data_IF_015202862330
#
_entry.id   IF_015202862330
#
_cell.length_a   1.000
_cell.length_b   1.000
_cell.length_c   1.000
_cell.angle_alpha   90.00
_cell.angle_beta   90.00
_cell.angle_gamma   90.00
#
_symmetry.space_group_name_H-M   'P 1'
#
loop_
_entity.id
_entity.type
_entity.pdbx_description
1 polymer ?
#
# COMPACT_ATOMS: atom_id res chain seq x y z
N UNK A 1 -34.54 -41.04 60.51
CA UNK A 1 -34.54 -39.95 59.50
C UNK A 1 -33.70 -39.20 60.10
N UNK A 2 -34.32 -38.67 61.01
CA UNK A 2 -32.89 -37.27 61.59
C UNK A 2 -31.45 -37.57 61.65
N UNK A 3 -31.39 -38.98 62.41
CA UNK A 3 -30.08 -39.70 62.19
C UNK A 3 -28.50 -39.93 60.95
N UNK A 4 -29.57 -40.13 59.69
CA UNK A 4 -28.92 -40.36 58.54
C UNK A 4 -28.56 -39.17 57.64
N UNK A 5 -29.65 -38.12 57.98
CA UNK A 5 -29.30 -36.70 57.20
C UNK A 5 -27.89 -36.14 58.16
N UNK A 6 -27.58 -35.92 58.90
CA UNK A 6 -26.58 -35.52 60.21
C UNK A 6 -25.05 -36.51 59.45
N UNK A 7 -25.30 -38.04 59.40
CA UNK A 7 -23.97 -38.66 59.03
C UNK A 7 -23.95 -38.38 57.40
N UNK A 8 -24.33 -37.62 56.88
CA UNK A 8 -24.65 -37.59 55.36
C UNK A 8 -24.32 -35.93 55.15
N UNK A 9 -24.58 -35.49 55.94
CA UNK A 9 -23.60 -33.75 56.18
C UNK A 9 -22.53 -33.99 56.43
N UNK A 10 -21.99 -34.89 57.72
CA UNK A 10 -20.89 -34.72 57.97
C UNK A 10 -19.66 -35.34 57.17
N UNK A 11 -19.95 -36.60 55.87
CA UNK A 11 -19.18 -36.96 55.05
C UNK A 11 -19.19 -36.00 53.95
N UNK A 12 -20.51 -34.85 53.15
CA UNK A 12 -20.23 -33.87 52.78
C UNK A 12 -19.43 -33.32 53.31
N UNK A 13 -19.31 -32.92 54.36
CA UNK A 13 -18.22 -31.99 54.55
C UNK A 13 -16.31 -32.12 54.71
N UNK A 14 -16.47 -33.19 55.30
CA UNK A 14 -14.87 -34.51 54.93
C UNK A 14 -14.72 -34.09 53.48
N UNK A 15 -15.24 -34.80 52.30
CA UNK A 15 -15.38 -34.77 51.58
C UNK A 15 -14.81 -33.00 50.50
N UNK A 16 -15.84 -32.33 50.91
CA UNK A 16 -15.16 -30.78 50.65
C UNK A 16 -13.94 -30.44 50.88
N UNK A 17 -13.66 -30.82 53.02
CA UNK A 17 -12.64 -30.29 52.77
C UNK A 17 -11.31 -31.39 52.46
N UNK A 18 -11.68 -32.38 51.90
CA UNK A 18 -10.51 -32.96 51.21
C UNK A 18 -9.75 -32.34 49.89
N UNK A 19 -10.91 -31.95 49.04
CA UNK A 19 -11.12 -31.61 47.74
C UNK A 19 -10.42 -30.05 48.07
N UNK A 20 -10.64 -29.36 49.03
CA UNK A 20 -9.86 -27.96 49.58
C UNK A 20 -8.47 -28.18 49.92
N UNK A 21 -8.23 -29.04 50.48
CA UNK A 21 -6.93 -29.71 50.72
C UNK A 21 -5.92 -29.60 49.46
N UNK A 22 -6.60 -30.51 48.76
CA UNK A 22 -5.96 -31.02 47.20
C UNK A 22 -5.83 -29.89 46.23
N UNK A 23 -6.49 -28.89 45.99
CA UNK A 23 -7.18 -27.77 45.83
C UNK A 23 -5.63 -26.76 46.31
N UNK A 24 -5.80 -26.75 47.17
CA UNK A 24 -4.49 -26.25 48.01
C UNK A 24 -3.18 -26.82 48.10
N UNK A 25 -2.76 -27.97 47.75
CA UNK A 25 -1.86 -28.52 47.07
C UNK A 25 -1.33 -28.58 46.11
N UNK A 26 -2.06 -28.03 44.95
CA UNK A 26 -1.61 -28.01 43.56
C UNK A 26 -1.21 -26.61 43.38
N UNK A 27 -2.23 -25.29 44.16
CA UNK A 27 -1.60 -24.32 44.26
C UNK A 27 -0.09 -24.05 44.47
N UNK A 28 -0.07 -24.64 45.50
CA UNK A 28 1.10 -24.19 46.44
C UNK A 28 2.19 -24.85 45.86
N UNK A 29 2.28 -26.11 44.69
CA UNK A 29 3.16 -26.84 43.67
C UNK A 29 3.30 -26.06 42.73
N UNK A 30 2.07 -24.66 42.12
CA UNK A 30 2.24 -24.37 41.10
C UNK A 30 3.29 -22.54 41.25
N UNK A 31 3.10 -22.55 42.63
CA UNK A 31 3.60 -21.33 42.73
C UNK A 31 5.12 -21.65 43.25
N UNK A 32 5.99 -23.05 43.41
CA UNK A 32 6.89 -22.94 43.52
C UNK A 32 8.06 -23.44 42.37
N UNK A 33 6.87 -23.85 41.14
CA UNK A 33 7.31 -24.12 39.98
C UNK A 33 7.62 -22.81 39.25
N UNK A 34 6.84 -21.92 39.16
CA UNK A 34 6.61 -20.47 39.00
C UNK A 34 7.99 -19.65 39.58
N UNK A 35 8.57 -20.28 40.84
CA UNK A 35 9.56 -19.30 41.60
C UNK A 35 10.92 -20.11 40.90
N UNK A 36 10.93 -20.93 40.58
CA UNK A 36 11.84 -22.01 39.52
C UNK A 36 12.17 -21.30 38.16
N UNK A 37 11.09 -21.26 37.49
CA UNK A 37 10.99 -20.35 36.50
C UNK A 37 11.67 -18.89 36.18
N UNK A 38 11.13 -18.47 37.46
CA UNK A 38 11.53 -17.06 37.33
C UNK A 38 13.25 -17.12 37.50
N UNK A 39 13.73 -17.89 38.10
CA UNK A 39 15.35 -18.04 38.23
C UNK A 39 15.61 -18.39 36.98
N UNK A 40 15.27 -19.28 35.93
CA UNK A 40 15.45 -19.80 34.89
C UNK A 40 15.96 -18.64 34.07
N UNK A 41 14.40 -17.65 34.03
CA UNK A 41 14.49 -16.42 32.98
C UNK A 41 15.56 -15.35 33.95
N UNK A 42 16.24 -15.32 34.93
CA UNK A 42 16.96 -14.24 35.83
C UNK A 42 18.09 -14.78 35.10
N UNK A 43 18.86 -16.58 34.93
CA UNK A 43 19.99 -17.27 34.05
C UNK A 43 19.78 -16.82 32.88
N UNK A 44 18.99 -16.41 32.21
CA UNK A 44 18.80 -16.30 30.60
C UNK A 44 18.79 -17.54 30.24
N UNK A 45 18.21 -18.73 30.90
CA UNK A 45 18.16 -19.83 30.33
C UNK A 45 16.37 -19.57 30.13
N UNK A 46 15.95 -19.39 28.45
CA UNK A 46 15.00 -18.90 28.23
C UNK A 46 14.73 -19.96 27.46
N UNK A 47 15.11 -21.12 27.01
CA UNK A 47 14.69 -22.52 26.31
C UNK A 47 13.79 -22.94 27.40
N UNK A 48 14.59 -23.40 28.72
CA UNK A 48 14.16 -24.36 29.90
C UNK A 48 12.94 -23.42 30.37
N UNK A 49 13.03 -22.43 30.51
CA UNK A 49 11.99 -21.52 31.04
C UNK A 49 10.44 -22.17 30.37
N UNK A 50 10.80 -21.99 29.01
CA UNK A 50 9.46 -21.85 28.26
C UNK A 50 8.67 -23.21 28.13
N UNK A 51 9.71 -24.06 28.39
CA UNK A 51 9.50 -25.51 28.53
C UNK A 51 8.77 -25.61 29.58
N UNK A 52 9.47 -25.53 30.82
CA UNK A 52 8.69 -25.82 31.86
C UNK A 52 7.06 -24.80 31.97
N UNK A 53 7.35 -23.41 31.50
CA UNK A 53 5.73 -22.76 31.25
C UNK A 53 4.61 -23.60 30.47
N UNK A 54 5.16 -23.80 29.30
CA UNK A 54 4.33 -24.83 28.85
C UNK A 54 3.77 -26.68 29.31
N UNK A 55 4.89 -27.03 30.15
CA UNK A 55 4.25 -28.39 31.16
C UNK A 55 3.52 -27.78 32.10
N UNK A 56 3.35 -26.55 32.91
CA UNK A 56 2.63 -26.54 33.64
C UNK A 56 1.09 -25.26 33.11
N UNK A 57 1.27 -24.90 31.88
CA UNK A 57 0.09 -24.45 31.13
C UNK A 57 -1.20 -24.86 31.60
N UNK A 58 -1.68 -26.01 31.27
CA UNK A 58 -2.78 -26.36 31.88
C UNK A 58 -3.65 -26.30 33.29
N UNK A 59 -2.42 -26.30 34.09
CA UNK A 59 -2.54 -26.78 35.73
C UNK A 59 -2.49 -25.22 36.51
N UNK A 60 -2.29 -23.98 35.74
CA UNK A 60 -2.22 -23.00 36.60
C UNK A 60 -4.05 -22.50 36.39
N UNK A 61 -4.32 -21.90 38.08
CA UNK A 61 -5.15 -21.97 38.24
C UNK A 61 -6.34 -20.63 37.57
N UNK A 62 -7.16 -20.82 37.46
CA UNK A 62 -7.66 -19.37 36.33
C UNK A 62 -8.54 -19.07 37.56
N UNK A 63 -8.72 -18.99 38.47
CA UNK A 63 -9.07 -18.17 39.63
C UNK A 63 -8.60 -17.79 40.57
N UNK A 64 -7.00 -17.98 40.88
CA UNK A 64 -6.10 -17.08 41.54
C UNK A 64 -5.32 -16.37 40.04
N UNK A 65 -6.18 -14.86 40.59
CA UNK A 65 -5.71 -14.08 39.53
C UNK A 65 -3.75 -14.24 39.69
N UNK A 66 -3.44 -13.86 40.94
CA UNK A 66 -1.80 -13.26 40.68
C UNK A 66 -0.98 -14.49 40.55
N UNK A 67 -1.65 -15.80 40.75
CA UNK A 67 -0.57 -16.69 40.10
C UNK A 67 -1.01 -17.02 38.81
N UNK A 68 -1.95 -16.93 38.13
CA UNK A 68 -2.49 -16.71 36.38
C UNK A 68 -1.11 -14.95 35.85
N UNK A 69 -1.41 -14.21 36.51
CA UNK A 69 -0.91 -13.08 36.18
C UNK A 69 0.59 -13.42 36.06
N UNK A 70 1.15 -13.83 36.95
CA UNK A 70 2.96 -14.31 36.91
C UNK A 70 3.17 -15.15 36.07
N UNK A 71 2.24 -16.17 35.75
CA UNK A 71 2.39 -17.51 34.64
C UNK A 71 2.13 -16.18 33.36
N UNK A 72 1.39 -15.34 33.34
CA UNK A 72 1.35 -14.77 32.01
C UNK A 72 2.88 -13.66 31.98
N UNK A 73 2.87 -12.93 33.24
CA UNK A 73 4.03 -12.11 32.92
C UNK A 73 5.95 -13.12 32.65
N UNK A 74 5.95 -14.29 33.52
CA UNK A 74 6.94 -14.91 33.15
C UNK A 74 7.18 -15.84 31.66
N UNK A 75 5.97 -15.77 31.05
CA UNK A 75 5.81 -16.27 29.77
C UNK A 75 6.20 -14.90 28.66
N UNK A 76 5.56 -13.75 29.00
CA UNK A 76 6.38 -12.59 28.18
C UNK A 76 7.73 -12.16 28.63
N UNK A 77 8.38 -12.82 29.59
CA UNK A 77 10.13 -12.04 29.59
C UNK A 77 10.38 -13.39 28.96
N UNK A 78 10.26 -14.52 29.28
CA UNK A 78 10.95 -15.78 28.40
C UNK A 78 10.91 -15.77 26.93
N UNK A 79 9.85 -15.37 26.34
CA UNK A 79 9.92 -15.61 25.27
C UNK A 79 10.30 -13.78 24.48
N UNK A 80 10.61 -12.90 25.33
CA UNK A 80 11.13 -11.39 24.48
C UNK A 80 12.47 -11.78 25.28
N UNK A 81 13.33 -12.85 25.74
CA UNK A 81 14.56 -13.00 25.78
C UNK A 81 15.45 -11.62 25.85
N UNK A 82 15.38 -11.08 26.56
CA UNK A 82 15.85 -9.69 26.80
C UNK A 82 16.27 -9.18 25.66
N UNK A 83 15.23 -9.10 24.34
CA UNK A 83 15.72 -8.59 23.02
C UNK A 83 16.11 -8.81 22.12
N UNK A 84 16.70 -9.98 22.24
CA UNK A 84 17.51 -11.28 21.47
C UNK A 84 16.26 -12.30 20.63
N UNK A 85 14.72 -12.02 21.04
CA UNK A 85 14.05 -12.79 20.18
C UNK A 85 13.37 -12.67 18.90
N UNK A 86 12.88 -13.20 18.02
CA UNK A 86 12.45 -13.40 16.85
C UNK A 86 11.46 -12.35 16.97
N UNK A 87 10.51 -12.19 15.64
CA UNK A 87 9.55 -11.17 15.58
C UNK A 87 8.43 -11.60 16.22
N UNK A 88 7.93 -13.15 15.51
CA UNK A 88 7.15 -14.06 16.09
C UNK A 88 7.11 -14.14 17.98
N UNK A 89 8.18 -14.27 18.31
CA UNK A 89 8.60 -14.74 19.64
C UNK A 89 8.02 -12.96 20.21
N UNK A 90 8.47 -12.31 20.44
CA UNK A 90 7.96 -10.83 20.65
C UNK A 90 6.60 -10.56 20.19
N UNK A 91 6.28 -10.69 19.29
CA UNK A 91 4.43 -10.80 18.74
C UNK A 91 3.88 -11.35 20.35
N UNK A 92 4.39 -12.45 20.53
CA UNK A 92 3.67 -13.46 21.82
C UNK A 92 4.37 -12.76 22.76
N UNK A 93 5.55 -12.48 23.00
CA UNK A 93 5.90 -11.78 24.33
C UNK A 93 4.51 -10.80 25.01
N UNK A 94 4.99 -9.77 24.01
CA UNK A 94 3.59 -8.55 23.81
C UNK A 94 2.79 -8.53 24.56
N UNK A 95 1.42 -10.20 23.71
CA UNK A 95 0.75 -10.58 24.08
C UNK A 95 0.52 -10.92 25.41
N UNK A 96 1.61 -11.72 25.95
CA UNK A 96 1.12 -12.32 27.37
C UNK A 96 1.48 -11.30 28.33
N UNK A 97 2.42 -10.36 27.83
CA UNK A 97 2.55 -9.67 29.09
C UNK A 97 1.06 -8.58 28.86
N UNK A 98 0.61 -8.21 28.07
CA UNK A 98 -0.89 -7.17 27.92
C UNK A 98 -1.88 -8.42 28.78
N UNK A 99 -1.69 -9.84 28.34
CA UNK A 99 -2.68 -10.47 28.98
C UNK A 99 -2.63 -10.35 30.68
N UNK A 100 -0.95 -10.71 30.91
CA UNK A 100 -0.98 -10.48 32.52
C UNK A 100 -1.62 -9.23 33.49
N UNK A 101 -1.46 -8.16 32.43
CA UNK A 101 -1.91 -6.77 32.46
C UNK A 101 -3.12 -6.69 32.98
N UNK A 102 -3.85 -7.26 32.27
CA UNK A 102 -5.43 -7.19 31.63
C UNK A 102 -6.04 -8.22 33.27
N UNK A 103 -5.45 -9.35 33.13
CA UNK A 103 -5.75 -10.37 34.72
C UNK A 103 -5.72 -9.10 36.23
N UNK A 104 -4.70 -8.36 35.85
CA UNK A 104 -4.52 -7.24 37.17
C UNK A 104 -5.62 -5.87 36.72
N UNK A 105 -6.19 -5.81 36.19
CA UNK A 105 -7.65 -4.56 35.77
C UNK A 105 -8.51 -4.84 37.25
N UNK A 106 -8.74 -3.94 38.11
CA UNK A 106 -9.30 -3.62 39.29
C UNK A 106 -8.56 -4.37 40.51
N UNK A 107 -7.81 -4.69 40.40
CA UNK A 107 -6.78 -5.62 41.43
C UNK A 107 -5.70 -5.16 42.40
N UNK A 108 -4.79 -5.63 42.34
CA UNK A 108 -3.01 -5.49 42.63
C UNK A 108 -1.91 -5.23 41.84
N UNK A 109 -1.61 -4.36 40.99
CA UNK A 109 -0.69 -4.25 40.22
C UNK A 109 0.78 -5.52 40.53
N UNK A 110 0.73 -6.07 40.91
CA UNK A 110 1.95 -6.83 40.93
C UNK A 110 3.07 -6.94 39.87
N UNK A 111 2.41 -6.71 38.98
CA UNK A 111 3.49 -7.16 37.57
C UNK A 111 3.24 -6.11 36.75
N UNK A 112 1.94 -5.17 36.84
CA UNK A 112 1.49 -4.49 35.88
C UNK A 112 2.84 -3.30 36.04
N UNK A 113 3.37 -2.49 37.14
CA UNK A 113 4.16 -1.27 37.22
C UNK A 113 5.87 -2.03 36.44
N UNK A 114 6.01 -3.43 36.65
CA UNK A 114 7.15 -3.67 35.72
C UNK A 114 6.67 -3.92 34.64
N UNK A 115 6.08 -4.31 33.97
CA UNK A 115 5.50 -4.36 32.76
C UNK A 115 5.67 -3.32 31.61
N UNK A 116 4.85 -2.23 32.41
CA UNK A 116 4.69 -0.85 32.00
C UNK A 116 6.17 0.07 31.68
N UNK A 117 7.23 -0.41 32.43
CA UNK A 117 8.56 -0.11 32.79
C UNK A 117 9.36 -0.91 31.38
N UNK A 118 9.30 -2.22 31.26
CA UNK A 118 9.99 -2.77 29.78
C UNK A 118 8.96 -2.36 28.60
N UNK A 119 8.19 -2.26 28.65
CA UNK A 119 7.04 -1.88 27.50
C UNK A 119 7.70 -0.43 27.06
N UNK A 120 8.28 0.50 27.63
CA UNK A 120 9.07 1.70 27.42
C UNK A 120 10.14 1.93 27.16
N UNK A 121 10.82 0.96 27.32
CA UNK A 121 11.88 0.05 27.27
C UNK A 121 11.91 -0.53 25.33
N UNK A 122 11.20 -1.42 25.79
CA UNK A 122 10.77 -1.92 24.23
C UNK A 122 10.15 -0.99 22.93
N UNK A 123 9.45 -0.47 23.77
CA UNK A 123 8.63 0.97 22.26
C UNK A 123 10.21 1.68 22.47
N UNK A 124 10.77 2.18 22.85
CA UNK A 124 12.03 3.11 21.98
C UNK A 124 12.94 2.27 21.40
N UNK A 125 13.36 1.56 21.74
CA UNK A 125 13.95 0.32 21.17
C UNK A 125 13.28 -0.10 20.09
N UNK A 126 11.88 -0.49 19.28
CA UNK A 126 10.89 -0.30 18.25
C UNK A 126 11.59 0.56 17.60
N UNK A 127 10.94 1.52 17.85
CA UNK A 127 10.97 2.79 17.21
C UNK A 127 12.56 3.38 16.57
N UNK A 128 13.41 3.16 17.53
CA UNK A 128 14.79 3.72 17.33
C UNK A 128 14.99 2.88 15.71
N UNK A 129 14.94 1.51 15.84
CA UNK A 129 15.09 0.31 15.69
C UNK A 129 14.36 0.15 14.29
N UNK A 130 13.34 0.97 13.98
CA UNK A 130 12.68 0.59 12.80
C UNK A 130 12.84 2.20 12.14
N UNK A 131 13.29 3.01 12.42
CA UNK A 131 14.21 4.35 11.77
C UNK A 131 15.34 4.13 11.01
N UNK A 132 16.35 3.50 11.86
CA UNK A 132 16.96 2.97 11.51
C UNK A 132 17.22 2.00 10.27
N UNK A 133 16.62 1.16 10.35
CA UNK A 133 16.19 -0.03 9.14
C UNK A 133 15.50 0.86 7.70
N UNK A 134 14.60 1.89 8.31
CA UNK A 134 14.29 2.89 7.34
C UNK A 134 15.03 3.37 6.48
N UNK A 135 16.35 4.16 7.25
CA UNK A 135 17.56 4.82 6.70
C UNK A 135 18.03 3.97 5.70
N UNK A 136 18.28 2.70 6.51
CA UNK A 136 19.66 1.65 6.13
C UNK A 136 18.49 0.89 4.51
N UNK A 137 16.81 1.46 4.67
CA UNK A 137 16.30 0.64 3.01
C UNK A 137 16.31 -0.74 3.54
N UNK A 138 16.54 -1.36 4.65
CA UNK A 138 15.81 -2.56 5.40
C UNK A 138 14.28 -2.94 5.71
N UNK A 139 13.27 -2.38 4.45
CA UNK A 139 11.94 -2.30 4.95
C UNK A 139 11.34 -3.30 5.37
N UNK A 140 11.51 -4.28 5.74
CA UNK A 140 11.03 -5.94 6.15
C UNK A 140 11.35 -5.74 7.48
N UNK A 141 12.54 -5.51 8.14
CA UNK A 141 12.95 -5.04 9.15
C UNK A 141 12.39 -3.93 9.56
N UNK A 142 12.31 -3.08 9.41
CA UNK A 142 11.76 -1.23 9.42
C UNK A 142 10.10 -2.04 9.63
N UNK A 143 9.55 -2.07 9.05
CA UNK A 143 7.78 -2.51 9.36
C UNK A 143 7.59 -3.16 10.21
N UNK A 144 8.16 -3.81 10.55
CA UNK A 144 8.72 -4.65 11.36
C UNK A 144 8.29 -4.27 13.32
N UNK A 145 9.09 -3.81 13.24
CA UNK A 145 9.71 -2.81 14.38
C UNK A 145 8.81 -1.79 14.14
N UNK A 146 8.31 -1.42 13.57
CA UNK A 146 6.88 -0.30 13.58
C UNK A 146 5.75 -1.18 14.03
N UNK A 147 5.35 -2.13 13.37
CA UNK A 147 4.33 -2.86 14.01
C UNK A 147 4.23 -3.27 15.47
N UNK A 148 5.63 -3.55 15.98
CA UNK A 148 6.20 -4.01 16.93
C UNK A 148 5.52 -2.81 18.11
N UNK A 149 6.34 -1.79 17.90
CA UNK A 149 6.11 -0.14 18.45
C UNK A 149 4.38 -0.54 18.55
N UNK A 150 3.87 -0.45 17.79
CA UNK A 150 1.96 0.04 17.94
C UNK A 150 1.33 -1.17 18.42
N UNK A 151 2.08 -2.35 18.72
CA UNK A 151 1.54 -3.71 19.27
C UNK A 151 1.88 -3.40 21.15
N UNK A 152 2.89 -3.17 21.19
CA UNK A 152 3.78 -2.34 22.34
C UNK A 152 2.24 -1.02 22.85
N UNK A 153 2.49 -0.08 22.32
CA UNK A 153 1.56 1.23 22.57
C UNK A 153 0.41 1.21 21.31
N UNK A 154 -0.51 0.57 21.38
CA UNK A 154 -1.89 0.09 20.78
C UNK A 154 -2.82 1.57 20.51
N UNK A 155 -2.73 2.30 21.61
CA UNK A 155 -3.39 3.83 21.29
C UNK A 155 -2.48 4.80 20.62
N UNK A 156 -1.41 4.30 20.28
CA UNK A 156 0.17 5.08 18.99
C UNK A 156 -0.50 4.75 17.51
N UNK A 157 -2.06 4.86 17.18
CA UNK A 157 -1.64 4.46 15.97
C UNK A 157 -1.17 4.87 14.58
N UNK A 158 -0.20 5.75 14.75
CA UNK A 158 1.45 6.58 14.12
C UNK A 158 2.14 5.44 13.57
N UNK A 159 2.18 4.38 14.38
CA UNK A 159 3.70 3.62 14.09
C UNK A 159 2.72 2.38 13.55
N UNK A 160 1.38 1.97 14.00
CA UNK A 160 0.56 1.11 12.40
C UNK A 160 0.87 1.62 11.19
N UNK A 161 0.28 2.81 10.57
CA UNK A 161 0.46 4.11 9.74
C UNK A 161 1.96 3.62 9.32
N UNK A 162 3.18 3.92 10.30
CA UNK A 162 3.87 3.74 9.40
C UNK A 162 4.57 1.85 9.06
N UNK A 163 4.29 1.09 9.98
CA UNK A 163 4.37 0.06 9.62
C UNK A 163 3.78 0.02 7.86
N UNK A 164 2.38 0.12 7.60
CA UNK A 164 1.61 0.10 6.75
C UNK A 164 2.44 0.52 5.92
N UNK A 165 2.75 1.95 5.87
CA UNK A 165 3.32 2.58 4.46
C UNK A 165 4.74 1.78 4.16
N UNK A 166 5.51 1.17 4.83
CA UNK A 166 6.63 0.62 4.65
C UNK A 166 6.76 -0.80 4.31
N UNK A 167 5.31 -1.34 4.76
CA UNK A 167 5.75 -2.89 3.83
C UNK A 167 5.20 -2.75 2.48
N UNK A 168 4.27 -1.45 2.41
CA UNK A 168 3.40 -1.00 0.92
C UNK A 168 5.02 -1.02 -0.03
N UNK A 169 5.72 0.27 0.47
CA UNK A 169 6.94 0.73 -0.48
C UNK A 169 8.21 -0.48 -0.36
N UNK A 170 8.22 -1.83 0.52
CA UNK A 170 8.65 -2.70 0.45
C UNK A 170 7.72 -3.61 -0.49
N UNK A 171 7.11 -3.54 -1.32
CA UNK A 171 5.81 -4.07 -1.73
C UNK A 171 5.29 -5.68 -1.45
N UNK A 172 5.48 -5.33 -0.14
CA UNK A 172 4.81 -6.41 0.04
C UNK A 172 3.02 -6.38 1.26
N UNK A 173 2.68 -6.74 0.19
CA UNK A 173 1.51 -6.07 -0.17
C UNK A 173 0.34 -6.79 0.61
N UNK A 174 0.54 -8.22 1.40
CA UNK A 174 0.02 -9.07 2.50
C UNK A 174 -0.37 -7.93 3.56
N UNK A 175 1.00 -7.82 4.10
CA UNK A 175 0.91 -7.32 5.72
C UNK A 175 0.40 -6.02 5.52
N UNK A 176 0.98 -4.94 4.23
CA UNK A 176 0.47 -3.62 3.76
C UNK A 176 -0.97 -3.70 4.01
N UNK A 177 -1.74 -4.79 2.87
CA UNK A 177 -3.16 -4.81 3.23
C UNK A 177 -4.09 -5.26 4.77
N UNK A 178 -2.99 -5.93 5.60
CA UNK A 178 -3.62 -6.35 6.89
C UNK A 178 -3.89 -4.73 8.28
N UNK A 179 -2.11 -4.19 7.74
CA UNK A 179 -2.41 -2.63 8.42
C UNK A 179 -3.39 -1.93 7.82
N UNK A 180 -3.33 -1.80 6.96
CA UNK A 180 -4.49 -0.76 6.38
C UNK A 180 -5.84 -1.24 6.68
N UNK A 181 -6.38 -2.47 6.68
CA UNK A 181 -7.77 -2.52 7.45
C UNK A 181 -7.54 -2.51 8.80
N UNK A 182 -6.70 -2.62 9.26
CA UNK A 182 -6.71 -2.79 11.24
C UNK A 182 -6.91 -0.71 11.05
N UNK A 183 -5.97 -0.06 10.07
CA UNK A 183 -6.03 1.71 10.48
C UNK A 183 -8.21 1.54 10.32
N UNK A 184 -8.54 1.23 9.48
CA UNK A 184 -9.86 1.74 8.68
C UNK A 184 -10.62 1.38 9.77
N UNK A 185 -11.02 -0.18 10.55
CA UNK A 185 -10.96 -0.75 11.53
C UNK A 185 -11.38 0.08 12.81
N UNK A 186 -10.42 0.52 13.27
CA UNK A 186 -9.60 1.83 14.12
C UNK A 186 -10.64 3.30 13.88
N UNK A 187 -10.74 3.63 12.65
CA UNK A 187 -11.07 4.46 12.23
C UNK A 187 -10.34 5.82 11.90
N UNK A 188 -8.91 5.07 11.73
CA UNK A 188 -7.66 6.55 11.74
C UNK A 188 -8.11 7.50 10.65
N UNK A 189 -8.12 8.16 11.17
CA UNK A 189 -8.20 9.80 10.16
C UNK A 189 -6.38 10.68 9.57
N UNK A 190 -5.17 10.22 10.73
CA UNK A 190 -4.08 10.39 10.54
C UNK A 190 -4.09 12.31 10.82
N UNK A 191 -4.92 12.30 11.63
CA UNK A 191 -5.41 14.25 11.70
C UNK A 191 -4.18 14.51 12.88
N UNK A 192 -3.61 15.15 12.38
CA UNK A 192 -2.72 16.03 13.38
C UNK A 192 -2.51 17.74 13.23
N UNK A 193 -2.55 17.94 14.69
CA UNK A 193 -2.77 19.55 14.81
C UNK A 193 -0.83 19.93 14.99
N UNK A 194 -0.55 20.75 13.78
CA UNK A 194 1.01 21.39 13.61
C UNK A 194 0.84 22.62 14.53
N UNK A 195 1.81 22.99 15.28
CA UNK A 195 2.37 24.52 16.03
C UNK A 195 2.96 24.82 15.47
N UNK A 196 2.60 26.59 15.47
CA UNK A 196 3.75 27.86 14.52
C UNK A 196 3.33 28.75 15.67
N UNK A 197 4.46 29.41 15.10
CA UNK A 197 4.79 30.60 15.89
C UNK A 197 6.18 31.53 14.90
N UNK A 198 5.77 32.96 14.74
CA UNK A 198 6.92 33.64 14.10
C UNK A 198 8.11 34.20 14.96
N UNK A 199 9.67 33.56 14.63
CA UNK A 199 10.81 34.08 15.08
C UNK A 199 10.79 35.53 15.11
N UNK A 200 10.89 35.97 16.25
CA UNK A 200 11.25 37.74 16.32
C UNK A 200 12.55 38.35 15.65
N UNK A 201 13.31 37.41 15.53
CA UNK A 201 14.75 38.16 15.44
C UNK A 201 14.77 37.81 12.97
N UNK A 202 14.44 36.64 12.82
CA UNK A 202 14.35 36.09 11.53
C UNK A 202 13.28 36.89 11.06
N UNK A 203 11.76 36.97 11.39
CA UNK A 203 10.50 37.22 11.12
C UNK A 203 10.23 36.13 10.92
N UNK A 204 10.87 35.03 10.34
CA UNK A 204 9.97 33.40 9.63
C UNK A 204 9.27 32.57 10.47
N UNK A 205 8.42 32.26 10.25
CA UNK A 205 7.10 31.15 10.54
C UNK A 205 8.13 30.24 10.96
N UNK A 206 8.36 29.29 12.20
CA UNK A 206 8.37 28.41 12.79
C UNK A 206 8.00 27.14 13.08
N UNK A 207 8.07 25.95 12.96
CA UNK A 207 7.08 24.62 13.22
C UNK A 207 7.49 23.94 14.92
N UNK A 208 6.86 23.69 15.63
CA UNK A 208 7.37 22.98 16.92
C UNK A 208 6.90 21.57 17.35
N UNK A 209 6.98 20.94 17.88
CA UNK A 209 6.75 19.84 17.61
C UNK A 209 5.32 19.78 18.76
N UNK A 210 5.46 20.33 19.80
CA UNK A 210 4.06 20.17 20.41
C UNK A 210 3.89 21.87 21.33
N UNK A 211 2.52 22.06 21.58
CA UNK A 211 1.51 23.51 21.69
C UNK A 211 2.66 23.65 22.66
N UNK A 212 3.11 23.16 23.97
CA UNK A 212 3.92 23.09 25.29
C UNK A 212 5.18 23.94 24.81
N UNK A 213 5.62 23.51 23.92
CA UNK A 213 7.50 24.12 23.28
C UNK A 213 6.81 25.33 22.79
N UNK A 214 5.88 25.51 22.00
CA UNK A 214 5.46 26.46 21.44
C UNK A 214 5.07 27.63 22.63
N UNK A 215 4.43 27.42 23.39
CA UNK A 215 4.25 28.31 24.82
C UNK A 215 4.86 28.97 25.28
N UNK A 216 6.12 27.52 25.58
CA UNK A 216 7.23 28.30 26.88
C UNK A 216 8.17 29.49 25.09
N UNK A 217 8.31 28.77 24.37
CA UNK A 217 8.86 29.89 23.66
C UNK A 217 8.46 31.52 23.35
N UNK A 218 7.02 31.11 23.29
CA UNK A 218 6.15 32.26 23.04
C UNK A 218 6.57 33.07 24.10
N UNK A 219 5.80 32.71 25.60
CA UNK A 219 5.88 32.80 27.01
C UNK A 219 6.83 33.17 27.88
N UNK A 220 7.65 32.16 28.07
CA UNK A 220 8.85 32.17 28.97
C UNK A 220 10.15 32.96 28.29
N UNK A 221 10.73 32.15 26.96
CA UNK A 221 11.93 32.33 26.19
C UNK A 221 11.59 34.08 25.74
N UNK A 222 10.27 34.23 25.20
CA UNK A 222 9.97 35.32 24.32
C UNK A 222 10.43 35.80 23.07
N UNK A 223 10.93 34.82 22.49
CA UNK A 223 11.54 34.33 21.40
C UNK A 223 10.42 35.01 19.90
N UNK A 224 9.67 34.24 20.36
CA UNK A 224 8.45 33.87 19.37
C UNK A 224 7.23 35.02 19.50
N UNK A 225 6.23 35.15 18.52
CA UNK A 225 5.39 35.73 18.33
C UNK A 225 4.16 34.97 17.23
N UNK A 226 2.93 35.32 17.44
CA UNK A 226 2.12 34.71 16.66
C UNK A 226 1.88 33.56 16.62
N UNK A 227 1.38 32.86 17.39
CA UNK A 227 0.91 31.35 18.06
C UNK A 227 -0.27 31.37 16.84
N UNK A 228 0.03 30.34 15.83
CA UNK A 228 -0.95 29.68 14.87
C UNK A 228 -0.77 28.23 14.90
N UNK A 229 -1.96 27.80 15.35
CA UNK A 229 -2.29 26.01 15.21
C UNK A 229 -3.37 25.60 13.55
N UNK A 230 -2.97 24.76 12.99
CA UNK A 230 -3.12 24.38 11.81
C UNK A 230 -3.12 22.56 11.89
N UNK A 231 -4.65 22.09 11.62
CA UNK A 231 -5.27 21.29 11.13
C UNK A 231 -4.66 20.41 10.32
N UNK A 232 -4.09 19.42 10.57
CA UNK A 232 -3.53 18.63 9.08
C UNK A 232 -5.05 18.09 8.63
N UNK A 233 -4.59 17.72 7.20
CA UNK A 233 -5.75 16.65 6.20
C UNK A 233 -5.45 15.42 6.85
N UNK A 234 -6.87 15.25 6.67
CA UNK A 234 -7.47 13.36 6.87
C UNK A 234 -6.47 12.59 6.04
N UNK A 235 -5.65 11.67 6.46
CA UNK A 235 -5.14 10.43 5.68
C UNK A 235 -5.98 8.98 4.88
N UNK A 236 -7.05 9.39 5.63
CA UNK A 236 -8.56 8.38 5.33
C UNK A 236 -8.75 8.30 4.04
N UNK A 237 -8.83 9.02 3.14
CA UNK A 237 -9.09 8.58 1.42
C UNK A 237 -7.77 7.94 0.69
N UNK A 238 -6.26 8.46 1.32
CA UNK A 238 -4.96 8.35 0.64
C UNK A 238 -5.13 6.42 1.31
N UNK A 239 -5.55 6.17 2.41
CA UNK A 239 -5.40 4.56 3.01
C UNK A 239 -6.16 4.19 2.24
N UNK A 240 -7.99 4.38 1.59
CA UNK A 240 -8.63 3.80 1.07
C UNK A 240 -8.38 3.17 -0.12
N UNK A 241 -7.58 4.72 -0.70
CA UNK A 241 -7.67 4.21 -2.30
C UNK A 241 -6.24 3.13 -2.64
N UNK A 242 -5.60 3.37 -1.92
CA UNK A 242 -4.01 2.31 -1.01
C UNK A 242 -5.03 0.83 -1.59
N UNK A 243 -5.87 0.87 0.07
CA UNK A 243 -6.52 -0.64 -0.03
C UNK A 243 -6.75 -0.89 -1.34
N UNK A 244 -8.07 -0.17 -2.18
CA UNK A 244 -8.44 -0.16 -3.36
C UNK A 244 -7.46 -0.74 -4.52
N UNK A 245 -6.23 -0.14 -4.52
CA UNK A 245 -5.11 -0.52 -5.69
C UNK A 245 -4.55 -2.43 -5.35
N UNK A 246 -4.34 -2.01 -3.60
CA UNK A 246 -3.99 -3.35 -3.42
C UNK A 246 -4.46 -4.60 -3.78
N UNK A 247 -5.77 -4.52 -3.86
CA UNK A 247 -7.31 -5.43 -3.95
C UNK A 247 -6.72 -5.77 -5.67
N UNK A 248 -6.78 -4.04 -6.26
CA UNK A 248 -6.97 -4.42 -7.93
C UNK A 248 -6.08 -5.30 -8.33
N UNK A 249 -4.22 -5.02 -8.01
CA UNK A 249 -3.24 -5.80 -8.02
C UNK A 249 -3.10 -7.14 -8.09
N UNK A 250 -4.25 -7.63 -6.75
CA UNK A 250 -4.93 -8.91 -6.22
C UNK A 250 -5.45 -9.63 -7.27
N UNK A 251 -6.52 -8.77 -8.62
CA UNK A 251 -7.20 -9.40 -9.04
C UNK A 251 -8.59 -8.89 -8.57
N UNK A 252 -8.53 -8.87 -7.25
CA UNK A 252 -9.70 -8.81 -6.42
C UNK A 252 -10.65 -7.15 -6.96
N UNK A 253 -11.50 -7.11 -7.77
CA UNK A 253 -11.95 -6.15 -8.19
C UNK A 253 -13.42 -5.69 -7.64
N UNK A 254 -13.96 -7.23 -6.89
CA UNK A 254 -14.78 -6.72 -5.50
C UNK A 254 -14.50 -6.28 -4.60
N UNK A 255 -13.80 -6.53 -3.57
CA UNK A 255 -12.79 -5.08 -2.65
C UNK A 255 -12.14 -4.47 -3.30
N UNK A 256 -11.97 -4.22 -4.32
CA UNK A 256 -11.41 -2.82 -5.16
C UNK A 256 -12.54 -1.97 -5.24
N UNK A 257 -13.56 -2.36 -5.51
CA UNK A 257 -14.50 -1.27 -5.60
C UNK A 257 -15.02 -0.85 -4.65
N UNK A 258 -15.18 -1.97 -3.70
CA UNK A 258 -15.81 -1.75 -2.20
C UNK A 258 -15.24 -0.40 -1.28
N UNK A 259 -13.89 -0.42 -1.56
CA UNK A 259 -13.13 0.66 -1.30
C UNK A 259 -12.59 2.23 -1.83
N UNK A 260 -12.83 1.69 -2.87
CA UNK A 260 -13.51 2.75 -4.29
C UNK A 260 -14.22 3.58 -3.49
N UNK A 261 -15.61 2.84 -3.33
CA UNK A 261 -17.23 3.76 -3.28
C UNK A 261 -16.85 4.21 -1.94
N UNK A 262 -16.34 3.94 -0.40
CA UNK A 262 -15.58 4.42 0.31
C UNK A 262 -14.87 5.36 0.25
N UNK A 263 -14.15 5.56 -0.84
CA UNK A 263 -13.09 6.66 -0.95
C UNK A 263 -13.84 8.19 -1.64
N UNK A 264 -15.10 7.99 -2.63
CA UNK A 264 -15.97 8.55 -3.20
C UNK A 264 -16.50 9.45 -2.11
N UNK A 265 -16.70 9.00 -1.15
CA UNK A 265 -17.78 9.21 -0.18
C UNK A 265 -16.54 10.37 0.46
N UNK A 266 -15.50 10.76 0.05
CA UNK A 266 -14.55 11.91 1.12
C UNK A 266 -14.15 12.37 -0.10
N UNK A 267 -13.67 11.81 -1.40
CA UNK A 267 -13.38 13.30 -2.22
C UNK A 267 -13.98 12.56 -4.16
N UNK A 268 -15.16 12.96 -4.34
CA UNK A 268 -16.13 12.23 -5.28
C UNK A 268 -15.19 12.84 -7.10
N UNK A 269 -14.08 14.18 -7.12
CA UNK A 269 -13.87 14.28 -7.73
C UNK A 269 -12.39 14.27 -7.92
N UNK A 270 -11.13 13.41 -7.11
CA UNK A 270 -10.18 12.75 -6.62
C UNK A 270 -9.85 11.86 -8.28
N UNK A 271 -9.29 12.62 -9.18
CA UNK A 271 -8.77 12.14 -10.23
C UNK A 271 -7.84 10.90 -10.29
N UNK A 272 -7.46 10.58 -9.17
CA UNK A 272 -6.80 9.50 -8.73
C UNK A 272 -7.66 8.07 -8.46
N UNK A 273 -9.00 8.41 -8.13
CA UNK A 273 -9.99 7.81 -7.58
C UNK A 273 -10.76 7.13 -8.80
N UNK A 274 -11.21 8.17 -9.60
CA UNK A 274 -11.27 7.93 -11.04
C UNK A 274 -10.36 6.98 -12.53
N UNK A 275 -9.28 7.47 -11.88
CA UNK A 275 -8.45 6.60 -12.96
C UNK A 275 -7.79 5.41 -12.18
N UNK A 276 -8.44 4.85 -11.23
CA UNK A 276 -8.45 3.58 -10.20
C UNK A 276 -8.93 2.85 -10.52
N UNK A 277 -10.73 3.53 -11.33
CA UNK A 277 -12.04 2.77 -11.18
C UNK A 277 -11.78 2.61 -12.78
N UNK A 278 -11.17 3.34 -13.50
CA UNK A 278 -11.32 3.10 -15.04
C UNK A 278 -10.18 1.69 -15.72
N UNK A 279 -8.98 1.80 -14.90
CA UNK A 279 -7.49 0.48 -14.67
C UNK A 279 -8.63 -0.54 -14.41
N UNK A 280 -9.66 -0.87 -13.40
CA UNK A 280 -10.06 -1.82 -13.60
C UNK A 280 -11.30 -1.76 -14.69
N UNK A 281 -12.14 -1.07 -15.05
CA UNK A 281 -12.61 -0.98 -16.09
C UNK A 281 -12.03 -1.82 -17.57
N UNK A 282 -10.83 -1.28 -17.32
CA UNK A 282 -10.10 -1.59 -18.90
C UNK A 282 -9.77 -2.66 -18.45
N UNK A 283 -9.28 -3.63 -17.19
CA UNK A 283 -8.89 -4.64 -16.92
C UNK A 283 -10.00 -5.50 -16.89
N UNK A 284 -11.00 -5.53 -17.03
CA UNK A 284 -12.37 -5.49 -16.98
C UNK A 284 -12.65 -6.17 -17.92
N UNK A 285 -12.36 -5.65 -19.43
CA UNK A 285 -12.49 -5.65 -20.53
C UNK A 285 -13.88 -4.74 -20.66
N UNK A 286 -14.08 -3.99 -19.97
CA UNK A 286 -15.26 -2.78 -19.31
C UNK A 286 -14.82 -1.61 -20.26
N UNK A 287 -14.73 -1.72 -21.59
CA UNK A 287 -14.30 0.01 -22.70
C UNK A 287 -15.07 0.88 -22.38
N UNK A 288 -16.43 0.49 -22.27
CA UNK A 288 -16.97 1.58 -22.53
C UNK A 288 -17.10 2.56 -20.96
N UNK A 289 -17.39 1.63 -20.18
CA UNK A 289 -17.13 2.38 -18.72
C UNK A 289 -15.65 3.26 -18.66
N UNK A 290 -14.52 2.48 -19.34
CA UNK A 290 -13.07 2.75 -19.42
C UNK A 290 -13.45 4.91 -19.85
N UNK A 291 -13.57 4.67 -21.09
CA UNK A 291 -14.03 5.66 -21.54
C UNK A 291 -14.55 6.88 -20.75
N UNK A 292 -15.75 6.66 -20.57
CA UNK A 292 -16.92 7.18 -19.81
C UNK A 292 -15.84 8.15 -18.28
N UNK A 293 -15.26 7.28 -17.86
CA UNK A 293 -14.31 7.88 -16.80
C UNK A 293 -12.50 8.34 -17.15
N UNK A 294 -12.23 8.73 -18.31
CA UNK A 294 -11.18 9.01 -18.66
C UNK A 294 -12.11 10.16 -19.22
N UNK A 295 -12.78 10.46 -19.92
CA UNK A 295 -13.29 11.49 -20.05
C UNK A 295 -13.38 12.54 -19.08
N UNK A 296 -13.63 12.27 -18.04
CA UNK A 296 -14.64 12.38 -16.74
C UNK A 296 -12.90 13.11 -16.03
N UNK A 297 -11.66 12.34 -16.23
CA UNK A 297 -10.68 12.63 -15.57
C UNK A 297 -10.07 13.93 -16.06
N UNK A 298 -10.52 14.09 -17.49
CA UNK A 298 -9.81 15.28 -18.24
C UNK A 298 -10.93 16.27 -18.68
N UNK A 299 -12.24 16.27 -17.52
CA UNK A 299 -13.28 17.70 -17.18
C UNK A 299 -12.23 18.15 -16.36
N UNK A 300 -11.50 17.19 -15.38
CA UNK A 300 -10.76 17.81 -14.31
C UNK A 300 -9.55 18.30 -14.83
N UNK A 301 -8.82 17.98 -15.55
CA UNK A 301 -7.20 17.98 -16.52
C UNK A 301 -7.29 18.07 -17.32
N UNK A 302 -7.64 18.83 -18.58
CA UNK A 302 -7.80 18.92 -19.91
C UNK A 302 -6.87 18.75 -20.57
N UNK A 303 -5.34 18.97 -19.97
CA UNK A 303 -4.03 19.18 -20.38
C UNK A 303 -3.35 17.75 -20.08
N UNK A 304 -4.00 16.60 -19.40
CA UNK A 304 -3.28 15.38 -19.52
C UNK A 304 -3.26 14.70 -20.77
N UNK A 305 -2.12 14.69 -20.83
CA UNK A 305 -0.97 13.59 -21.96
C UNK A 305 -1.59 12.54 -22.51
N UNK A 306 -1.05 11.67 -21.19
CA UNK A 306 -1.42 10.18 -21.08
C UNK A 306 -2.93 10.08 -20.98
N UNK A 307 -4.31 10.83 -20.89
CA UNK A 307 -5.33 10.79 -21.04
C UNK A 307 -5.89 10.72 -21.96
N UNK A 308 -5.04 11.86 -22.80
CA UNK A 308 -5.62 12.07 -24.22
C UNK A 308 -4.84 10.85 -25.14
N UNK A 309 -4.21 10.79 -24.97
CA UNK A 309 -3.10 9.54 -25.72
C UNK A 309 -4.00 8.37 -25.58
N UNK A 310 -4.55 7.90 -23.73
CA UNK A 310 -5.10 6.38 -23.85
C UNK A 310 -6.18 6.42 -24.37
N UNK A 311 -7.28 7.31 -24.55
CA UNK A 311 -8.37 7.73 -25.57
C UNK A 311 -8.30 7.23 -27.14
N UNK A 312 -6.87 7.39 -27.62
CA UNK A 312 -6.55 7.55 -28.86
C UNK A 312 -6.56 5.78 -29.45
N UNK A 313 -5.72 5.49 -28.20
CA UNK A 313 -5.19 3.77 -28.07
C UNK A 313 -6.71 3.30 -28.28
N UNK A 314 -7.83 3.34 -27.21
CA UNK A 314 -9.01 3.10 -27.12
C UNK A 314 -9.68 2.92 -28.35
N UNK A 315 -10.11 3.98 -28.89
CA UNK A 315 -10.91 4.23 -29.78
C UNK A 315 -9.84 3.75 -31.26
N UNK A 316 -8.88 3.21 -31.24
CA UNK A 316 -8.10 2.58 -32.39
C UNK A 316 -8.54 1.43 -32.20
N UNK A 317 -8.38 0.47 -30.93
CA UNK A 317 -9.11 -0.59 -30.30
C UNK A 317 -10.38 -0.95 -31.16
N UNK A 318 -11.24 -0.18 -30.76
CA UNK A 318 -12.43 0.23 -31.50
C UNK A 318 -12.63 0.17 -32.99
N UNK A 319 -11.43 0.56 -33.72
CA UNK A 319 -11.81 0.55 -35.08
C UNK A 319 -12.30 1.96 -35.46
N UNK A 320 -12.31 2.87 -34.46
CA UNK A 320 -12.78 4.40 -34.54
C UNK A 320 -11.85 5.47 -35.14
N UNK A 321 -10.78 4.98 -36.19
CA UNK A 321 -9.56 5.62 -36.85
C UNK A 321 -9.56 6.98 -36.78
N UNK A 322 -10.94 7.53 -37.62
CA UNK A 322 -10.47 9.34 -37.33
C UNK A 322 -10.69 9.74 -36.19
N UNK A 323 -11.44 9.32 -35.31
CA UNK A 323 -11.92 10.12 -33.72
C UNK A 323 -10.11 9.41 -33.37
N UNK A 324 -9.45 8.49 -32.97
CA UNK A 324 -8.22 8.04 -32.97
C UNK A 324 -7.23 9.03 -33.79
N UNK A 325 -6.89 9.20 -34.34
CA UNK A 325 -6.10 10.64 -35.07
C UNK A 325 -6.31 11.19 -34.47
N UNK A 326 -7.81 11.80 -34.03
CA UNK A 326 -7.77 13.43 -33.26
C UNK A 326 -7.26 13.14 -31.64
N UNK A 327 -7.47 12.37 -31.46
CA UNK A 327 -7.06 12.05 -29.93
C UNK A 327 -4.85 12.05 -29.73
N UNK A 328 -4.98 11.64 -31.01
CA UNK A 328 -3.39 11.04 -31.67
C UNK A 328 -2.78 12.77 -31.50
N UNK A 329 -3.83 13.25 -32.20
CA UNK A 329 -3.05 14.46 -32.61
C UNK A 329 -2.96 15.48 -31.88
N UNK A 330 -4.10 16.08 -30.71
CA UNK A 330 -4.32 16.59 -29.48
C UNK A 330 -3.19 16.19 -28.62
N UNK A 331 -2.76 14.87 -28.43
CA UNK A 331 -2.04 14.09 -27.18
C UNK A 331 -0.40 15.21 -27.34
N UNK A 332 0.05 14.92 -28.97
CA UNK A 332 1.06 15.64 -29.86
C UNK A 332 0.93 17.13 -29.65
N UNK A 333 0.00 17.94 -29.45
CA UNK A 333 0.03 19.35 -29.11
C UNK A 333 0.23 19.55 -28.02
N UNK A 334 -0.09 18.89 -26.90
CA UNK A 334 -0.10 19.18 -25.82
C UNK A 334 1.74 18.71 -25.02
N UNK A 335 2.22 17.50 -25.43
CA UNK A 335 3.45 16.74 -25.53
C UNK A 335 4.04 16.77 -26.86
N UNK A 336 4.49 17.57 -27.56
CA UNK A 336 5.57 17.33 -28.72
C UNK A 336 6.53 16.69 -28.59
N UNK A 337 7.06 15.71 -27.61
CA UNK A 337 8.14 14.58 -27.34
C UNK A 337 7.22 13.49 -27.16
N UNK A 338 6.20 13.13 -26.65
CA UNK A 338 5.96 11.98 -26.72
C UNK A 338 5.85 10.94 -28.09
N UNK A 339 6.71 10.44 -28.33
CA UNK A 339 7.40 9.54 -29.11
C UNK A 339 6.32 8.37 -29.40
N UNK A 340 5.36 8.38 -28.62
CA UNK A 340 4.11 6.90 -28.82
C UNK A 340 3.22 7.78 -29.85
N UNK A 341 2.87 8.73 -29.02
CA UNK A 341 1.68 9.40 -30.24
C UNK A 341 2.35 9.76 -31.40
N UNK A 342 2.78 10.16 -31.70
CA UNK A 342 3.50 10.28 -33.28
C UNK A 342 3.65 8.81 -33.82
N UNK A 343 3.93 7.51 -33.25
CA UNK A 343 3.97 6.11 -33.95
C UNK A 343 2.56 5.63 -33.74
N UNK A 344 1.77 5.99 -33.11
CA UNK A 344 0.73 5.40 -33.16
C UNK A 344 -0.30 5.96 -34.02
N UNK A 345 0.25 7.85 -33.78
CA UNK A 345 -0.43 8.76 -35.17
C UNK A 345 -0.21 8.05 -36.62
N UNK A 346 1.24 7.49 -36.66
CA UNK A 346 1.65 6.79 -38.13
C UNK A 346 1.02 5.37 -38.36
N UNK A 347 1.00 4.68 -37.57
CA UNK A 347 0.30 2.90 -37.76
C UNK A 347 -0.94 3.46 -37.86
N UNK A 348 -2.19 4.39 -37.47
CA UNK A 348 -3.29 4.74 -37.89
C UNK A 348 -3.34 5.10 -39.35
N UNK A 349 -3.02 5.48 -39.68
CA UNK A 349 -2.70 6.75 -40.99
C UNK A 349 -2.15 5.40 -42.12
N UNK A 350 -1.57 4.54 -41.37
CA UNK A 350 -0.89 2.99 -42.25
C UNK A 350 -2.14 2.48 -42.84
N UNK A 351 -3.24 2.07 -41.54
CA UNK A 351 -4.07 0.80 -40.63
C UNK A 351 -5.22 0.86 -41.80
N UNK A 352 -5.59 2.52 -42.60
CA UNK A 352 -6.34 2.99 -43.65
C UNK A 352 -6.05 2.40 -45.09
N UNK A 353 -4.85 1.97 -45.41
CA UNK A 353 -4.87 1.64 -46.11
C UNK A 353 -4.80 0.40 -46.49
N UNK A 354 -5.12 -0.51 -45.26
CA UNK A 354 -5.42 -2.15 -45.56
C UNK A 354 -6.92 -2.54 -46.11
N UNK A 355 -7.94 -1.77 -45.99
CA UNK A 355 -8.85 -1.96 -47.08
C UNK A 355 -8.88 -1.64 -48.30
N UNK A 356 -8.02 -0.60 -48.88
CA UNK A 356 -7.65 -0.16 -50.12
C UNK A 356 -6.71 -1.19 -50.87
N UNK A 357 -5.95 -1.88 -50.30
CA UNK A 357 -4.97 -2.71 -50.60
C UNK A 357 -6.18 -3.99 -50.75
N UNK A 358 -7.04 -4.49 -50.23
CA UNK A 358 -7.77 -5.45 -49.97
C UNK A 358 -8.71 -5.04 -51.27
N UNK A 359 -9.10 -4.01 -51.51
CA UNK A 359 -9.97 -4.03 -52.85
C UNK A 359 -9.06 -3.99 -54.20
N UNK A 360 -7.61 -3.61 -54.21
CA UNK A 360 -6.65 -3.66 -55.47
C UNK A 360 -6.47 -5.06 -55.35
N UNK A 361 -6.52 -5.81 -54.38
CA UNK A 361 -6.16 -7.20 -54.67
C UNK A 361 -7.25 -7.80 -55.74
N UNK A 362 -8.67 -7.74 -54.99
CA UNK A 362 -9.67 -8.61 -55.74
C UNK A 362 -10.13 -7.84 -57.06
N UNK A 363 -9.68 -6.86 -57.64
CA UNK A 363 -9.97 -6.24 -59.09
C UNK A 363 -9.53 -7.15 -60.15
N UNK A 364 -10.16 -7.51 -60.96
CA UNK A 364 -10.19 -8.28 -62.13
C UNK A 364 -9.25 -7.27 -63.59
N UNK A 365 -9.46 -7.70 -64.38
CA UNK A 365 -8.61 -7.34 -65.69
C UNK A 365 -9.66 -6.43 -66.70
N UNK A 366 -10.73 -6.03 -66.13
CA UNK A 366 -11.53 -5.07 -67.23
C UNK A 366 -11.38 -3.71 -67.18
N UNK A 367 -11.73 -3.00 -68.29
CA UNK A 367 -11.48 -1.10 -68.33
C UNK A 367 -11.86 -0.78 -66.81
N UNK A 368 -13.02 -1.07 -66.28
CA UNK A 368 -13.15 -0.14 -65.40
C UNK A 368 -12.92 -0.41 -63.91
N UNK A 369 -12.19 -1.95 -63.83
CA UNK A 369 -11.17 -2.58 -62.85
C UNK A 369 -9.68 -2.07 -63.13
N UNK A 370 -9.49 -1.72 -63.51
CA UNK A 370 -7.78 -0.61 -64.30
C UNK A 370 -8.49 0.80 -63.50
N UNK A 371 -9.62 1.04 -64.17
CA UNK A 371 -9.55 2.86 -63.87
C UNK A 371 -10.11 2.70 -62.45
N UNK A 372 -10.37 1.74 -61.94
CA UNK A 372 -10.83 1.46 -60.00
C UNK A 372 -9.00 1.40 -59.42
N UNK A 373 -8.65 0.59 -60.11
CA UNK A 373 -7.34 0.24 -59.48
C UNK A 373 -6.20 1.54 -59.32
N UNK A 374 -6.60 2.01 -60.37
CA UNK A 374 -5.68 3.78 -60.78
C UNK A 374 -6.12 4.83 -59.75
N UNK A 375 -7.34 4.55 -59.20
CA UNK A 375 -8.28 5.53 -58.30
C UNK A 375 -7.75 5.08 -56.73
N UNK A 376 -7.55 3.68 -56.65
CA UNK A 376 -7.26 3.28 -55.06
C UNK A 376 -5.59 3.37 -55.45
N UNK A 377 -4.69 3.25 -56.29
CA UNK A 377 -3.47 3.62 -56.34
C UNK A 377 -3.35 5.05 -55.54
N UNK A 378 -4.06 5.92 -56.09
CA UNK A 378 -3.87 7.23 -55.14
C UNK A 378 -4.07 7.36 -54.04
N UNK A 379 -4.99 7.13 -53.40
CA UNK A 379 -5.67 6.84 -52.24
C UNK A 379 -4.75 5.96 -51.02
N UNK A 380 -3.88 4.96 -51.83
CA UNK A 380 -3.11 4.40 -51.18
C UNK A 380 -1.66 5.23 -50.80
N UNK A 381 -1.07 5.97 -52.03
CA UNK A 381 -0.21 7.12 -51.97
C UNK A 381 -0.73 8.21 -50.80
N UNK A 382 -1.66 8.45 -50.55
CA UNK A 382 -2.18 9.13 -50.00
C UNK A 382 -1.75 8.91 -48.28
N UNK A 383 -2.71 7.59 -48.44
CA UNK A 383 -2.58 7.31 -47.25
C UNK A 383 -0.86 7.12 -46.68
N UNK A 384 0.12 6.80 -47.41
CA UNK A 384 1.38 6.52 -46.90
C UNK A 384 1.84 8.02 -46.62
N UNK A 385 2.00 9.18 -47.18
CA UNK A 385 2.30 10.14 -47.50
C UNK A 385 1.86 11.08 -46.17
N UNK A 386 0.89 10.72 -45.59
CA UNK A 386 0.08 11.05 -44.24
C UNK A 386 0.84 10.72 -43.03
N UNK A 387 1.16 9.54 -43.53
CA UNK A 387 2.15 8.71 -42.16
C UNK A 387 3.54 9.46 -41.91
N UNK A 388 3.99 9.89 -43.28
CA UNK A 388 5.61 10.24 -43.60
C UNK A 388 6.19 11.51 -41.91
N UNK A 389 4.84 12.82 -42.19
CA UNK A 389 5.34 14.03 -41.00
C UNK A 389 5.47 13.09 -39.62
N UNK A 390 4.18 11.57 -39.11
CA UNK A 390 4.67 11.69 -37.98
C UNK A 390 5.69 10.69 -37.84
N UNK A 391 6.41 9.45 -38.68
CA UNK A 391 7.45 8.86 -38.74
C UNK A 391 9.46 9.95 -38.71
N UNK A 392 8.66 11.01 -38.89
CA UNK A 392 9.69 11.39 -39.36
C UNK A 392 9.86 12.38 -38.27
N UNK A 393 9.06 12.55 -37.20
CA UNK A 393 9.49 12.75 -35.80
C UNK A 393 9.35 11.64 -35.02
N UNK A 394 9.06 10.78 -34.64
CA UNK A 394 9.93 9.57 -34.58
C UNK A 394 11.65 9.36 -34.64
N UNK A 395 11.85 9.84 -35.88
CA UNK A 395 13.00 9.69 -35.99
C UNK A 395 13.85 10.96 -35.44
N UNK A 396 13.70 12.02 -35.13
CA UNK A 396 13.95 12.96 -35.06
C UNK A 396 14.22 13.19 -33.15
N UNK A 397 13.01 12.62 -32.60
CA UNK A 397 13.36 12.23 -31.06
C UNK A 397 13.84 10.96 -30.75
N UNK A 398 13.89 10.49 -31.39
CA UNK A 398 14.31 8.82 -31.14
C UNK A 398 15.31 8.19 -32.61
N UNK A 399 16.27 8.96 -32.99
CA UNK A 399 17.13 8.54 -34.09
C UNK A 399 17.74 6.61 -33.81
N UNK A 400 17.38 6.17 -32.92
CA UNK A 400 17.63 4.82 -32.67
C UNK A 400 16.35 3.94 -32.93
N UNK A 401 15.40 4.41 -33.63
CA UNK A 401 14.21 3.46 -33.72
C UNK A 401 14.15 3.25 -34.72
N UNK A 402 15.51 2.18 -35.00
CA UNK A 402 15.21 1.20 -36.34
C UNK A 402 14.36 0.53 -36.94
N UNK A 403 13.07 0.64 -36.35
CA UNK A 403 11.75 0.04 -36.75
C UNK A 403 11.21 1.31 -37.93
N UNK A 404 11.24 2.64 -37.16
CA UNK A 404 11.16 3.61 -37.34
C UNK A 404 11.42 3.95 -39.43
N UNK A 405 12.69 3.39 -39.08
CA UNK A 405 13.75 4.05 -40.42
C UNK A 405 13.29 2.85 -41.35
N UNK A 406 13.42 1.68 -40.91
CA UNK A 406 12.54 0.44 -41.96
C UNK A 406 11.50 0.93 -42.64
N UNK A 407 10.19 1.54 -41.68
CA UNK A 407 9.27 1.88 -41.91
C UNK A 407 9.30 3.05 -43.00
N UNK A 408 9.43 3.81 -42.91
CA UNK A 408 10.34 5.07 -43.52
C UNK A 408 10.85 4.94 -44.77
N UNK A 409 11.38 3.36 -44.87
CA UNK A 409 12.06 3.30 -45.92
C UNK A 409 11.24 2.83 -46.97
N UNK A 410 10.35 1.97 -46.73
CA UNK A 410 9.22 0.93 -46.73
C UNK A 410 8.24 2.07 -47.85
N UNK A 411 7.67 2.90 -47.31
CA UNK A 411 6.82 4.16 -47.52
C UNK A 411 7.45 4.76 -48.51
N UNK A 412 8.74 5.55 -48.22
CA UNK A 412 9.14 5.79 -49.63
C UNK A 412 9.83 5.29 -50.81
N UNK A 413 9.73 4.13 -50.68
CA UNK A 413 9.74 3.00 -51.70
C UNK A 413 8.45 3.28 -52.35
N UNK A 414 7.45 3.01 -51.91
CA UNK A 414 5.96 3.01 -52.27
C UNK A 414 5.20 3.93 -53.28
N UNK A 415 6.25 5.11 -52.67
CA UNK A 415 5.81 6.25 -52.77
C UNK A 415 6.66 6.38 -53.44
N UNK A 416 7.40 6.04 -54.42
CA UNK A 416 8.74 6.20 -55.16
C UNK A 416 9.50 7.22 -54.90
N UNK A 417 9.44 7.55 -54.05
CA UNK A 417 10.19 8.44 -53.40
C UNK A 417 11.51 8.21 -53.68
N UNK A 418 12.63 7.91 -54.53
CA UNK A 418 13.66 7.09 -54.22
C UNK A 418 14.85 7.71 -53.51
N UNK A 419 15.23 9.01 -53.77
CA UNK A 419 15.97 9.60 -52.81
C UNK A 419 15.90 9.41 -51.59
N UNK A 420 14.84 9.68 -51.06
CA UNK A 420 14.21 9.59 -49.72
C UNK A 420 14.24 7.90 -49.26
N UNK A 421 14.10 7.14 -50.25
CA UNK A 421 14.09 5.58 -49.25
C UNK A 421 16.01 5.19 -49.67
N UNK A 422 16.27 5.75 -50.22
CA UNK A 422 17.97 5.24 -50.57
C UNK A 422 18.72 5.87 -49.09
N UNK A 423 18.26 7.40 -48.77
CA UNK A 423 18.69 8.17 -47.45
C UNK A 423 18.75 7.24 -45.88
N UNK A 424 17.15 6.46 -45.99
CA UNK A 424 16.72 5.84 -45.02
C UNK A 424 17.58 4.51 -45.01
N UNK A 425 17.67 4.24 -46.23
CA UNK A 425 18.49 2.61 -46.23
C UNK A 425 19.84 2.68 -45.99
N UNK A 426 20.64 3.86 -46.28
CA UNK A 426 22.08 4.59 -45.70
C UNK A 426 22.01 4.56 -44.53
N UNK A 427 20.96 4.79 -43.77
CA UNK A 427 20.95 5.16 -42.11
C UNK A 427 21.09 3.95 -41.31
N UNK A 428 20.04 2.54 -42.16
CA UNK A 428 19.78 1.24 -41.85
C UNK A 428 21.20 0.63 -41.80
N UNK A 429 22.59 0.92 -42.87
CA UNK A 429 23.67 0.03 -42.78
C UNK A 429 24.86 1.01 -41.65
N UNK A 430 24.57 2.37 -41.16
CA UNK A 430 25.27 2.81 -39.95
C UNK A 430 24.59 2.91 -38.07
N UNK A 431 23.23 2.59 -38.42
CA UNK A 431 22.93 2.26 -37.39
C UNK A 431 23.08 0.91 -36.70
#
# INVERSE_FOLDING_TARGET
MKLNKTIKLSKMKKIIALLLLLVSFQINGQKKELKIIEKLIKSENFTLALSDLNIIAEKIPTNDKKTLAKFYYLKGLALYQNGNSTYTETKSSINSLNKSISIEIGGNNYYTTRINKLKIDMLNNFISNGNNYLDEKLFEKSYKNFELAYRVSSRDTLYLRNAALVANQANNFEEALDFYLELVDLNYTGISMTYYAIDKESGDEQRFQDSESRXFSXNVIKTHEXPRDELGKSEKDIILRTIAAIYRDKKDFENSXKYIELSKXIDPNNINLILLXSNIRWEXGDVESYEKLIXKALEINPENTDLVFNLGVVNADKGNIDLALEYXXKAIQLDPSXTKAYLNAAALXLEKXEPIIEEMNSLGMSTADXNRYDELKLXREXXFKSAIPYLXXVYELDPXNIDXIKTXXNIYXQXGXSDEAKKXKDLLQTX
#
